data_IF_095132874993
#
_entry.id   IF_095132874993
#
_cell.length_a   1.000
_cell.length_b   1.000
_cell.length_c   1.000
_cell.angle_alpha   90.00
_cell.angle_beta   90.00
_cell.angle_gamma   90.00
#
_symmetry.space_group_name_H-M   'P 1'
#
loop_
_entity.id
_entity.type
_entity.pdbx_description
1 polymer ?
#
# COMPACT_ATOMS: atom_id res chain seq x y z
N UNK A 1 69.60 -9.18 -4.98
CA UNK A 1 68.05 -8.85 -6.03
C UNK A 1 67.13 -8.76 -4.89
N UNK A 2 66.37 -7.34 -5.31
CA UNK A 2 65.25 -6.97 -4.28
C UNK A 2 64.03 -7.78 -5.30
N UNK A 3 62.88 -8.06 -4.79
CA UNK A 3 61.80 -8.15 -6.00
C UNK A 3 61.98 -9.09 -6.96
N UNK A 4 63.34 -9.67 -7.11
CA UNK A 4 63.87 -10.30 -8.58
C UNK A 4 64.23 -9.66 -9.38
N UNK A 5 64.40 -8.16 -9.27
CA UNK A 5 64.52 -6.98 -10.16
C UNK A 5 65.96 -6.16 -9.54
N UNK A 6 67.26 -6.67 -10.97
CA UNK A 6 68.53 -5.79 -10.53
C UNK A 6 69.29 -6.83 -10.81
N UNK A 7 70.55 -6.63 -10.58
CA UNK A 7 72.07 -7.24 -10.41
C UNK A 7 72.07 -7.98 -9.77
N UNK A 8 72.79 -9.59 -9.13
CA UNK A 8 72.86 -10.01 -8.16
C UNK A 8 74.08 -9.51 -7.05
N UNK A 9 75.29 -8.95 -8.11
CA UNK A 9 76.21 -8.22 -7.30
C UNK A 9 76.68 -6.72 -9.05
N UNK A 10 77.02 -5.77 -8.00
CA UNK A 10 77.71 -4.39 -8.78
C UNK A 10 79.16 -4.94 -9.25
N UNK A 11 79.70 -5.57 -9.04
CA UNK A 11 80.98 -6.53 -8.98
C UNK A 11 80.60 -7.06 -10.76
N UNK A 12 81.29 -6.09 -11.54
CA UNK A 12 81.97 -7.00 -12.93
C UNK A 12 80.89 -6.30 -13.73
N UNK A 13 80.00 -5.31 -13.24
CA UNK A 13 78.75 -4.70 -14.66
C UNK A 13 79.03 -3.67 -15.06
N UNK A 14 80.09 -3.04 -14.92
CA UNK A 14 81.00 -1.95 -14.79
C UNK A 14 79.89 -0.62 -14.74
N UNK A 15 78.68 -1.15 -13.66
CA UNK A 15 77.99 0.55 -13.09
C UNK A 15 77.88 0.20 -11.41
N UNK A 16 77.64 1.26 -11.60
CA UNK A 16 77.06 1.32 -9.59
C UNK A 16 75.88 0.85 -9.13
N UNK A 17 75.02 -0.62 -9.86
CA UNK A 17 74.13 -1.12 -9.96
C UNK A 17 72.87 -0.25 -8.97
N UNK A 18 73.10 0.82 -9.38
CA UNK A 18 71.49 1.14 -9.39
C UNK A 18 70.42 1.62 -9.96
N UNK A 19 69.21 0.78 -9.60
CA UNK A 19 68.11 0.79 -10.65
C UNK A 19 66.94 1.26 -10.16
N UNK A 20 66.14 2.13 -11.04
CA UNK A 20 65.65 3.06 -11.21
C UNK A 20 64.09 2.22 -11.74
N UNK A 21 62.71 2.69 -10.82
CA UNK A 21 61.52 1.91 -11.59
C UNK A 21 60.98 2.52 -12.79
N UNK A 22 60.64 2.03 -13.66
CA UNK A 22 60.29 2.78 -15.16
C UNK A 22 58.91 3.51 -14.73
N UNK A 23 58.61 4.44 -14.87
CA UNK A 23 57.52 5.45 -14.48
C UNK A 23 56.87 5.34 -15.67
N UNK A 24 57.05 5.03 -17.00
CA UNK A 24 55.79 4.78 -17.73
C UNK A 24 55.39 3.40 -18.61
N UNK A 25 55.89 2.61 -17.64
CA UNK A 25 55.22 1.15 -17.35
C UNK A 25 54.20 1.21 -16.69
N UNK A 26 52.49 1.36 -17.34
CA UNK A 26 51.60 0.83 -17.20
C UNK A 26 50.98 -0.34 -16.09
N UNK A 27 51.02 0.01 -14.70
CA UNK A 27 50.56 -1.11 -13.78
C UNK A 27 48.90 -1.49 -14.42
N UNK A 28 49.33 -2.98 -14.76
CA UNK A 28 47.62 -3.58 -15.19
C UNK A 28 46.80 -3.50 -13.79
N UNK A 29 46.07 -2.90 -13.54
CA UNK A 29 45.37 -3.40 -12.43
C UNK A 29 44.42 -4.24 -12.36
N UNK A 30 44.36 -4.74 -13.01
CA UNK A 30 43.30 -6.23 -13.14
C UNK A 30 44.50 -7.59 -14.08
N UNK A 31 44.34 -8.95 -13.06
CA UNK A 31 45.06 -9.41 -14.02
C UNK A 31 44.66 -9.96 -14.76
N UNK A 32 45.11 -10.79 -15.67
CA UNK A 32 44.06 -12.06 -16.65
C UNK A 32 43.39 -12.97 -15.97
N UNK A 33 43.74 -13.24 -15.10
CA UNK A 33 42.65 -14.46 -14.32
C UNK A 33 41.73 -13.99 -13.84
N UNK A 34 41.58 -12.35 -12.94
CA UNK A 34 41.04 -11.50 -12.41
C UNK A 34 39.54 -11.24 -13.89
N UNK A 35 40.23 -11.07 -14.91
CA UNK A 35 39.09 -10.52 -16.67
C UNK A 35 38.67 -12.22 -16.93
N UNK A 36 39.10 -13.29 -16.61
CA UNK A 36 38.06 -14.10 -17.28
C UNK A 36 37.58 -14.59 -16.20
N UNK A 37 37.46 -14.43 -14.93
CA UNK A 37 36.67 -14.81 -14.02
C UNK A 37 35.53 -13.80 -13.82
N UNK A 38 35.45 -12.89 -13.99
CA UNK A 38 34.75 -11.75 -14.06
C UNK A 38 33.10 -12.54 -14.75
N UNK A 39 33.12 -13.32 -15.52
CA UNK A 39 32.19 -13.98 -16.15
C UNK A 39 31.33 -15.05 -15.57
N UNK A 40 32.15 -14.93 -14.16
CA UNK A 40 31.52 -16.46 -13.33
C UNK A 40 31.35 -16.11 -12.22
N UNK A 41 31.54 -14.92 -11.99
CA UNK A 41 31.04 -13.84 -10.69
C UNK A 41 29.99 -13.45 -10.77
N UNK A 42 29.06 -14.56 -9.92
CA UNK A 42 27.90 -14.36 -9.64
C UNK A 42 27.07 -12.76 -9.57
N UNK A 43 26.14 -12.45 -10.25
CA UNK A 43 25.37 -11.23 -9.85
C UNK A 43 25.13 -11.02 -8.31
N UNK A 44 25.62 -9.36 -8.52
CA UNK A 44 25.56 -9.18 -6.63
C UNK A 44 24.12 -8.90 -6.69
N UNK A 45 24.42 -9.85 -5.33
CA UNK A 45 23.15 -10.21 -4.23
C UNK A 45 22.34 -8.87 -4.13
N UNK A 46 21.03 -8.65 -4.48
CA UNK A 46 20.41 -7.90 -3.67
C UNK A 46 19.99 -8.27 -2.05
N UNK A 47 20.48 -7.72 -1.48
CA UNK A 47 19.87 -8.01 -0.08
C UNK A 47 18.18 -6.95 0.46
N UNK A 48 17.40 -8.15 0.58
CA UNK A 48 16.57 -7.52 1.08
C UNK A 48 16.52 -6.87 2.55
N UNK A 49 15.49 -5.55 3.12
CA UNK A 49 15.84 -4.80 4.58
C UNK A 49 15.61 -6.14 5.69
N UNK A 50 15.77 -7.07 6.33
CA UNK A 50 15.62 -7.42 7.60
C UNK A 50 14.91 -6.52 8.20
N UNK A 51 13.46 -7.27 8.97
CA UNK A 51 12.57 -6.94 9.60
C UNK A 51 13.33 -6.78 10.79
N UNK A 52 13.90 -7.65 11.15
CA UNK A 52 14.46 -7.77 12.96
C UNK A 52 15.12 -6.20 13.12
N UNK A 53 15.82 -5.89 12.30
CA UNK A 53 17.03 -4.85 11.84
C UNK A 53 16.36 -3.72 12.18
N UNK A 54 15.00 -3.64 11.99
CA UNK A 54 13.93 -2.09 11.30
C UNK A 54 13.51 -2.30 12.64
N UNK A 55 13.32 -3.33 13.24
CA UNK A 55 12.45 -3.13 15.21
C UNK A 55 13.33 -3.31 16.22
N UNK A 56 14.78 -3.57 15.64
CA UNK A 56 16.22 -3.22 16.78
C UNK A 56 16.33 -1.90 16.60
N UNK A 57 16.06 -1.33 15.40
CA UNK A 57 16.37 0.32 14.99
C UNK A 57 14.76 1.31 15.92
N UNK A 58 13.79 0.58 15.41
CA UNK A 58 12.74 1.47 16.35
C UNK A 58 12.46 1.49 17.66
N UNK A 59 12.93 0.15 18.15
CA UNK A 59 13.49 0.45 19.68
C UNK A 59 14.69 0.94 20.09
N UNK A 60 15.17 1.04 19.81
CA UNK A 60 16.61 2.15 19.75
C UNK A 60 16.24 3.37 19.97
N UNK A 61 15.11 3.73 19.10
CA UNK A 61 14.68 5.41 18.80
C UNK A 61 13.81 5.50 19.94
N UNK A 62 12.90 4.41 20.54
CA UNK A 62 12.68 4.68 22.14
C UNK A 62 13.49 5.05 23.23
N UNK A 63 14.52 4.00 23.45
CA UNK A 63 15.13 3.80 24.13
C UNK A 63 16.51 5.21 24.43
N UNK A 64 16.86 5.57 23.16
CA UNK A 64 17.02 6.71 22.89
C UNK A 64 16.93 8.54 23.61
N UNK A 65 15.28 8.39 23.29
CA UNK A 65 14.14 9.38 24.10
C UNK A 65 14.37 9.04 25.38
N UNK A 66 14.39 8.32 25.82
CA UNK A 66 14.34 7.82 27.18
C UNK A 66 15.38 8.42 27.61
N UNK A 67 16.59 8.18 27.55
CA UNK A 67 17.95 8.48 28.04
C UNK A 67 17.87 10.41 27.86
N UNK A 68 17.29 10.72 26.96
CA UNK A 68 17.19 11.93 26.34
C UNK A 68 16.74 12.72 27.63
N UNK A 69 15.99 12.04 28.33
CA UNK A 69 14.70 12.67 28.99
C UNK A 69 15.31 12.73 30.37
N UNK A 70 15.82 11.10 30.55
CA UNK A 70 17.16 11.52 31.83
C UNK A 70 18.12 11.82 32.19
N UNK A 71 18.64 12.33 31.00
CA UNK A 71 20.16 13.30 31.41
C UNK A 71 19.31 14.62 30.97
N UNK A 72 18.18 15.16 30.99
CA UNK A 72 17.47 16.39 31.17
C UNK A 72 17.08 16.87 32.72
N UNK A 73 16.69 15.58 33.45
CA UNK A 73 15.94 15.58 34.87
C UNK A 73 17.07 15.34 35.12
N UNK A 74 18.26 14.81 35.29
CA UNK A 74 19.32 14.69 35.98
C UNK A 74 19.74 16.29 36.18
N UNK A 75 20.09 16.62 34.77
CA UNK A 75 20.79 18.42 34.50
C UNK A 75 19.89 19.37 35.50
N UNK A 76 18.38 18.95 35.60
CA UNK A 76 17.44 19.69 36.58
C UNK A 76 17.30 19.23 37.91
N UNK A 77 18.52 18.55 38.60
CA UNK A 77 18.36 17.77 39.60
C UNK A 77 17.52 17.46 40.65
N UNK A 78 16.22 17.03 39.65
CA UNK A 78 15.04 15.93 39.91
C UNK A 78 15.65 14.60 40.65
N UNK A 79 14.99 14.61 42.09
CA UNK A 79 15.12 13.27 42.45
C UNK A 79 14.84 11.68 41.66
N UNK A 80 15.96 11.01 41.79
CA UNK A 80 15.80 9.94 41.37
C UNK A 80 14.72 8.79 40.84
N UNK A 81 13.83 9.17 42.18
CA UNK A 81 12.42 8.14 42.18
C UNK A 81 11.71 8.72 40.85
N UNK A 82 11.89 10.30 40.77
CA UNK A 82 10.52 10.84 39.85
C UNK A 82 11.07 10.70 38.61
N UNK A 83 12.66 10.59 38.30
CA UNK A 83 13.08 9.96 36.99
C UNK A 83 12.64 9.00 36.33
N UNK A 84 12.83 7.72 37.39
CA UNK A 84 12.40 6.50 36.46
C UNK A 84 10.98 6.48 36.51
N UNK A 85 9.72 7.01 37.47
CA UNK A 85 8.65 7.06 37.01
C UNK A 85 7.87 7.93 35.98
N UNK A 86 8.94 8.95 35.62
CA UNK A 86 8.51 10.04 34.54
C UNK A 86 9.27 9.03 33.06
N UNK A 87 10.51 8.77 33.30
CA UNK A 87 11.13 7.82 32.05
C UNK A 87 10.13 6.53 31.70
N UNK A 88 9.50 5.69 33.05
CA UNK A 88 9.21 4.43 32.59
C UNK A 88 7.35 5.19 31.73
N UNK A 89 7.16 5.73 32.07
CA UNK A 89 5.41 6.34 31.37
C UNK A 89 5.87 6.90 30.12
N UNK A 90 7.41 7.51 29.54
CA UNK A 90 7.49 8.04 28.42
C UNK A 90 7.73 7.12 27.65
N UNK A 91 8.43 5.60 28.25
CA UNK A 91 8.58 4.68 27.58
C UNK A 91 7.60 3.97 26.71
N UNK A 92 6.47 3.81 27.49
CA UNK A 92 5.09 3.30 27.64
C UNK A 92 4.12 4.11 26.82
N UNK A 93 4.45 5.49 26.72
CA UNK A 93 3.76 6.17 25.52
C UNK A 93 4.72 5.90 24.03
N UNK A 94 5.81 6.08 24.21
CA UNK A 94 6.60 5.76 22.96
C UNK A 94 6.19 4.41 22.32
N UNK A 95 6.42 3.26 23.18
CA UNK A 95 6.12 1.86 22.45
C UNK A 95 4.53 1.68 22.15
N UNK A 96 3.53 2.38 22.64
CA UNK A 96 2.25 2.49 21.96
C UNK A 96 2.48 2.79 20.80
N UNK A 97 2.79 4.19 20.50
CA UNK A 97 2.85 5.11 19.45
C UNK A 97 4.00 4.60 18.12
N UNK A 98 5.10 3.60 18.43
CA UNK A 98 5.97 2.58 17.19
C UNK A 98 4.80 2.00 16.49
N UNK A 99 3.83 1.32 16.79
CA UNK A 99 2.99 0.84 15.64
C UNK A 99 2.54 1.90 14.18
N UNK A 100 2.54 3.61 14.86
CA UNK A 100 2.04 4.46 13.45
C UNK A 100 3.28 4.71 12.74
N UNK A 101 4.29 3.52 12.96
CA UNK A 101 5.47 4.34 11.92
C UNK A 101 6.43 5.09 11.92
N UNK A 102 7.43 4.89 11.57
CA UNK A 102 8.44 6.27 11.47
C UNK A 102 8.29 6.90 10.70
N UNK A 103 7.83 8.24 10.34
CA UNK A 103 7.91 9.15 9.36
C UNK A 103 8.63 10.32 9.56
N UNK A 104 10.21 10.07 8.74
CA UNK A 104 11.46 11.20 8.66
C UNK A 104 12.27 10.61 8.36
N UNK A 105 13.04 11.49 7.64
CA UNK A 105 14.31 11.21 6.94
C UNK A 105 15.53 10.54 7.63
N UNK A 106 15.41 9.50 6.92
CA UNK A 106 16.74 8.40 7.07
C UNK A 106 18.09 8.83 7.17
N UNK A 107 18.86 8.31 8.45
CA UNK A 107 20.51 8.54 8.38
C UNK A 107 20.92 7.54 7.17
N UNK A 108 22.14 8.39 6.65
CA UNK A 108 22.95 7.43 5.98
C UNK A 108 23.45 6.63 6.49
N UNK A 109 24.15 5.77 7.63
CA UNK A 109 23.87 4.87 8.06
C UNK A 109 22.47 3.63 8.39
N UNK A 110 21.39 4.17 8.23
CA UNK A 110 20.36 3.31 8.23
C UNK A 110 19.91 2.63 6.81
N UNK A 111 20.97 2.02 6.49
CA UNK A 111 20.98 1.00 5.32
C UNK A 111 20.12 0.27 4.48
N UNK A 112 19.29 -0.62 5.72
CA UNK A 112 18.21 -1.10 6.13
C UNK A 112 16.96 -0.82 5.52
N UNK A 113 16.78 0.33 6.09
CA UNK A 113 15.78 1.60 6.15
C UNK A 113 15.32 2.34 5.66
N UNK A 114 16.50 2.96 4.36
CA UNK A 114 16.49 2.92 3.04
C UNK A 114 16.18 2.54 2.46
N UNK A 115 16.89 0.80 2.21
CA UNK A 115 16.48 0.13 1.19
C UNK A 115 14.97 -0.33 1.65
N UNK A 116 14.32 -0.08 2.62
CA UNK A 116 12.89 -0.62 2.77
C UNK A 116 11.71 0.49 2.49
N UNK A 117 12.69 1.81 2.05
CA UNK A 117 12.01 2.61 1.82
C UNK A 117 12.03 2.59 0.36
N UNK A 118 13.45 2.86 0.03
CA UNK A 118 13.32 2.62 -1.98
C UNK A 118 12.76 1.55 -2.38
N UNK A 119 12.51 0.14 -1.00
CA UNK A 119 11.14 -0.86 -2.00
C UNK A 119 9.86 -0.11 -1.78
N UNK A 120 9.73 0.48 -1.61
CA UNK A 120 8.12 1.16 -1.22
C UNK A 120 7.65 1.86 -2.40
N UNK A 121 9.05 2.75 -2.63
CA UNK A 121 9.45 4.23 -3.53
C UNK A 121 9.27 3.23 -5.45
N UNK A 122 9.97 2.13 -5.31
CA UNK A 122 9.74 1.68 -6.27
C UNK A 122 8.88 0.69 -6.80
N UNK A 123 7.98 -0.18 -6.14
CA UNK A 123 7.41 -0.53 -6.13
C UNK A 123 5.53 0.95 -6.41
N UNK A 124 6.26 1.48 -6.07
CA UNK A 124 5.13 2.97 -6.26
C UNK A 124 5.32 3.61 -8.13
N UNK A 125 6.69 3.34 -7.96
CA UNK A 125 7.05 3.97 -9.28
C UNK A 125 6.47 2.87 -10.31
N UNK A 126 6.90 0.94 -9.96
CA UNK A 126 6.00 0.32 -10.88
C UNK A 126 5.07 -0.08 -10.89
N UNK A 127 3.80 0.38 -10.05
CA UNK A 127 2.48 0.67 -10.14
C UNK A 127 2.69 1.86 -11.19
N UNK A 128 2.85 2.89 -10.79
CA UNK A 128 2.66 4.06 -11.81
C UNK A 128 3.02 3.75 -13.29
N UNK A 129 3.85 2.97 -13.57
CA UNK A 129 4.48 2.87 -14.96
C UNK A 129 3.48 1.66 -15.81
N UNK A 130 2.85 1.14 -14.60
CA UNK A 130 1.79 0.05 -15.36
C UNK A 130 2.39 -1.63 -15.30
N UNK A 131 3.43 -1.54 -14.45
CA UNK A 131 4.03 -3.02 -14.60
C UNK A 131 3.16 -3.70 -13.30
N UNK A 132 3.30 -5.05 -13.77
CA UNK A 132 2.62 -6.06 -13.02
C UNK A 132 3.14 -6.27 -12.01
N UNK A 133 2.82 -6.70 -10.50
CA UNK A 133 3.48 -6.94 -9.43
C UNK A 133 4.26 -8.13 -9.44
N UNK A 134 3.59 -9.27 -10.77
CA UNK A 134 4.11 -10.10 -10.48
C UNK A 134 5.42 -10.33 -12.11
N UNK A 135 5.41 -9.57 -12.08
CA UNK A 135 6.80 -9.15 -13.11
C UNK A 135 7.74 -9.91 -12.77
N UNK A 136 8.47 -10.84 -13.62
CA UNK A 136 9.77 -11.24 -13.56
C UNK A 136 10.68 -11.17 -14.75
N UNK A 137 11.69 -10.47 -14.32
CA UNK A 137 12.51 -10.29 -15.02
C UNK A 137 13.16 -11.57 -16.15
N UNK A 138 13.49 -11.62 -17.73
CA UNK A 138 13.39 -12.17 -18.41
C UNK A 138 12.44 -13.25 -18.88
N UNK A 139 11.05 -12.99 -18.19
CA UNK A 139 9.68 -13.61 -18.23
C UNK A 139 9.45 -12.59 -20.18
N UNK A 140 9.55 -11.73 -20.42
CA UNK A 140 9.34 -11.28 -21.75
C UNK A 140 9.51 -11.89 -23.15
N UNK A 141 11.48 -12.69 -22.13
CA UNK A 141 12.08 -13.46 -24.30
C UNK A 141 11.26 -14.97 -23.58
N UNK A 142 10.78 -15.39 -23.26
CA UNK A 142 9.92 -17.13 -22.94
C UNK A 142 9.00 -17.23 -23.72
N UNK A 143 9.07 -17.87 -24.83
CA UNK A 143 7.78 -18.08 -25.86
C UNK A 143 6.66 -18.52 -25.06
N UNK A 144 6.92 -20.02 -23.91
CA UNK A 144 6.19 -20.92 -23.65
C UNK A 144 5.06 -19.77 -22.72
N UNK A 145 6.09 -19.34 -21.70
CA UNK A 145 5.11 -18.20 -20.53
C UNK A 145 4.14 -17.37 -21.18
N UNK A 146 4.51 -16.56 -22.33
CA UNK A 146 3.94 -15.23 -23.00
C UNK A 146 3.16 -16.08 -24.00
N UNK A 147 2.86 -17.22 -24.39
CA UNK A 147 1.84 -17.57 -25.05
C UNK A 147 0.85 -18.10 -23.62
N UNK A 148 0.74 -19.16 -22.54
CA UNK A 148 0.20 -19.06 -21.11
C UNK A 148 -0.36 -17.80 -20.91
N UNK A 149 -0.02 -16.77 -21.09
CA UNK A 149 -0.09 -15.15 -20.32
C UNK A 149 -1.21 -15.19 -21.39
N UNK A 150 -1.19 -14.84 -22.91
CA UNK A 150 -1.88 -14.71 -23.99
C UNK A 150 -3.00 -15.62 -23.74
N UNK A 151 -3.05 -17.04 -23.65
CA UNK A 151 -4.75 -17.80 -23.21
C UNK A 151 -5.11 -17.56 -22.38
N UNK A 152 -4.32 -17.12 -20.99
CA UNK A 152 -5.12 -16.62 -19.64
C UNK A 152 -6.15 -15.53 -20.07
N UNK A 153 -5.47 -14.33 -20.54
CA UNK A 153 -6.02 -12.99 -20.70
C UNK A 153 -7.10 -13.42 -21.74
N UNK A 154 -6.90 -14.08 -23.24
CA UNK A 154 -8.14 -15.08 -23.47
C UNK A 154 -9.52 -15.46 -22.83
N UNK A 155 -9.15 -16.43 -22.05
CA UNK A 155 -10.31 -16.89 -20.85
C UNK A 155 -10.39 -16.10 -20.39
N UNK A 156 -10.19 -15.17 -19.42
CA UNK A 156 -10.38 -14.15 -18.75
C UNK A 156 -11.39 -12.94 -19.18
N UNK A 157 -10.87 -12.86 -20.75
CA UNK A 157 -11.93 -11.88 -21.26
C UNK A 157 -13.68 -12.53 -21.35
N UNK A 158 -13.31 -13.63 -22.04
CA UNK A 158 -14.35 -15.02 -22.45
C UNK A 158 -15.25 -15.00 -21.19
N UNK A 159 -14.53 -15.34 -20.14
CA UNK A 159 -15.33 -15.40 -18.82
C UNK A 159 -15.92 -14.11 -18.44
N UNK A 160 -15.20 -13.16 -18.27
CA UNK A 160 -16.24 -11.85 -18.02
C UNK A 160 -17.27 -11.26 -19.14
N UNK A 161 -16.56 -11.85 -20.70
CA UNK A 161 -17.96 -11.19 -21.54
C UNK A 161 -19.37 -12.47 -21.09
N UNK A 162 -19.17 -13.79 -21.16
CA UNK A 162 -20.19 -14.41 -19.90
C UNK A 162 -20.58 -13.96 -18.81
N UNK A 163 -19.98 -13.43 -18.03
CA UNK A 163 -20.45 -13.07 -16.79
C UNK A 163 -21.92 -11.73 -17.31
N UNK A 164 -20.92 -11.01 -18.66
CA UNK A 164 -21.82 -9.76 -18.19
C UNK A 164 -23.08 -9.99 -19.30
N UNK A 165 -23.12 -10.83 -20.40
CA UNK A 165 -24.16 -11.57 -20.70
C UNK A 165 -25.51 -12.32 -19.71
N UNK A 166 -24.77 -13.30 -18.76
CA UNK A 166 -25.57 -13.80 -17.63
C UNK A 166 -26.43 -12.49 -17.23
N UNK A 167 -25.49 -11.41 -16.54
CA UNK A 167 -26.12 -10.90 -16.08
C UNK A 167 -27.20 -9.52 -17.15
N UNK A 168 -27.19 -9.62 -18.43
CA UNK A 168 -27.91 -9.17 -19.00
C UNK A 168 -29.26 -9.79 -18.76
N UNK A 169 -28.74 -10.72 -19.20
CA UNK A 169 -30.07 -12.13 -19.46
C UNK A 169 -30.70 -11.88 -17.81
N UNK A 170 -30.32 -11.89 -16.65
CA UNK A 170 -31.01 -11.54 -15.45
C UNK A 170 -31.76 -10.48 -15.33
N UNK A 171 -31.25 -8.96 -16.01
CA UNK A 171 -31.85 -7.74 -16.09
C UNK A 171 -33.32 -7.73 -16.96
N UNK A 172 -32.86 -8.26 -17.86
CA UNK A 172 -34.25 -8.64 -19.13
C UNK A 172 -35.23 -9.37 -18.54
N UNK A 173 -34.64 -10.55 -17.64
CA UNK A 173 -35.92 -11.33 -17.03
C UNK A 173 -36.40 -10.60 -15.64
N UNK A 174 -35.84 -9.67 -14.83
CA UNK A 174 -36.47 -9.07 -13.95
C UNK A 174 -36.92 -7.73 -14.66
N UNK A 175 -36.48 -7.00 -15.74
CA UNK A 175 -37.82 -6.33 -16.44
C UNK A 175 -38.93 -7.15 -17.01
N UNK A 176 -39.00 -8.10 -17.52
CA UNK A 176 -39.78 -8.85 -18.07
C UNK A 176 -40.68 -9.19 -16.92
N UNK A 177 -40.64 -9.45 -15.65
CA UNK A 177 -41.35 -10.02 -14.55
C UNK A 177 -42.06 -8.65 -14.12
N UNK A 178 -41.12 -7.72 -13.67
CA UNK A 178 -41.47 -6.08 -13.45
C UNK A 178 -42.84 -5.54 -14.83
N UNK A 179 -42.63 -6.03 -16.17
CA UNK A 179 -43.58 -5.87 -17.07
C UNK A 179 -44.70 -6.30 -16.79
N UNK A 180 -44.96 -7.41 -16.52
CA UNK A 180 -45.97 -8.52 -16.89
C UNK A 180 -46.45 -8.63 -15.25
N UNK A 181 -45.84 -7.97 -14.08
CA UNK A 181 -46.58 -7.00 -12.69
C UNK A 181 -47.28 -5.82 -12.92
N UNK A 182 -46.83 -5.10 -13.71
CA UNK A 182 -47.39 -3.77 -14.14
C UNK A 182 -48.57 -4.25 -14.71
N UNK A 183 -48.48 -4.68 -15.86
CA UNK A 183 -49.44 -5.13 -16.82
C UNK A 183 -50.76 -5.93 -16.43
N UNK A 184 -50.33 -6.64 -15.12
CA UNK A 184 -51.39 -7.37 -14.39
C UNK A 184 -52.56 -6.97 -13.08
N UNK A 185 -51.42 -5.77 -12.84
CA UNK A 185 -51.74 -4.81 -11.61
C UNK A 185 -53.01 -3.52 -12.60
N UNK A 186 -52.06 -2.98 -14.03
CA UNK A 186 -53.59 -2.29 -14.74
C UNK A 186 -54.38 -3.35 -14.86
N UNK A 187 -54.53 -4.83 -14.99
CA UNK A 187 -55.59 -5.15 -16.04
C UNK A 187 -56.43 -5.37 -14.24
N UNK A 188 -56.00 -5.34 -13.15
CA UNK A 188 -56.80 -5.88 -12.02
C UNK A 188 -57.30 -4.03 -11.82
N UNK A 189 -56.91 -3.44 -12.02
CA UNK A 189 -57.61 -1.49 -11.56
C UNK A 189 -58.72 -1.50 -12.78
N UNK A 190 -58.92 -1.71 -14.16
CA UNK A 190 -59.79 -1.94 -14.53
C UNK A 190 -60.93 -2.56 -14.66
N UNK A 191 -60.49 -3.89 -13.92
CA UNK A 191 -61.59 -4.63 -13.29
C UNK A 191 -62.08 -4.71 -12.13
N UNK A 192 -61.65 -3.65 -11.43
CA UNK A 192 -61.88 -2.83 -10.34
C UNK A 192 -62.94 -1.90 -10.71
N UNK A 193 -62.38 -0.52 -11.56
CA UNK A 193 -63.76 0.48 -12.58
C UNK A 193 -64.58 -0.78 -12.94
N UNK A 194 -64.50 -1.39 -13.16
CA UNK A 194 -65.48 -1.87 -13.98
C UNK A 194 -67.03 -2.42 -12.78
N UNK A 195 -66.20 -2.71 -11.33
CA UNK A 195 -67.09 -2.88 -10.29
C UNK A 195 -68.23 -2.17 -9.90
N UNK A 196 -69.61 -2.50 -10.37
CA UNK A 196 -70.20 -1.24 -10.25
C UNK A 196 -70.50 -1.27 -8.51
N UNK A 197 -70.40 0.32 -8.30
CA UNK A 197 -70.26 0.62 -6.99
C UNK A 197 -71.90 0.85 -6.25
N UNK A 198 -72.35 -0.09 -5.63
CA UNK A 198 -73.95 -0.44 -5.50
C UNK A 198 -73.98 0.81 -4.33
N UNK A 199 -74.77 2.19 -5.20
CA UNK A 199 -75.31 3.01 -3.76
C UNK A 199 -75.17 3.98 -2.35
N UNK A 200 -75.48 5.28 -2.86
CA UNK A 200 -75.87 6.09 -2.55
C UNK A 200 -75.44 7.57 -2.49
N UNK A 201 -76.04 8.33 -3.02
CA UNK A 201 -75.91 9.61 -3.27
C UNK A 201 -76.30 10.70 -1.65
N UNK A 202 -76.15 12.58 -1.27
CA UNK A 202 -76.10 13.02 -1.93
C UNK A 202 -75.51 14.46 -1.31
N UNK A 203 -75.40 15.81 -2.10
CA UNK A 203 -75.78 16.85 -3.30
C UNK A 203 -74.92 17.76 -3.32
N UNK A 204 -75.03 18.01 -4.62
CA UNK A 204 -74.70 19.69 -5.33
C UNK A 204 -75.02 20.66 -4.60
N UNK A 205 -73.84 21.83 -4.24
CA UNK A 205 -74.70 22.83 -3.89
C UNK A 205 -74.22 23.54 -4.38
N UNK A 206 -73.98 24.69 -5.18
CA UNK A 206 -73.20 25.72 -5.66
C UNK A 206 -73.87 27.46 -5.05
N UNK A 207 -72.68 27.99 -4.52
CA UNK A 207 -72.91 29.70 -4.66
C UNK A 207 -71.41 30.18 -4.62
N UNK A 208 -71.38 30.97 -5.87
CA UNK A 208 -70.13 31.89 -5.62
C UNK A 208 -70.57 33.00 -4.43
N UNK A 209 -68.34 33.84 -4.35
CA UNK A 209 -68.29 35.10 -3.68
C UNK A 209 -67.23 35.33 -3.92
N UNK A 210 -67.22 36.73 -4.66
CA UNK A 210 -66.00 37.03 -4.85
C UNK A 210 -64.71 37.70 -3.85
N UNK A 211 -63.53 37.89 -4.82
CA UNK A 211 -62.14 38.23 -4.84
C UNK A 211 -61.23 38.23 -3.69
N UNK A 212 -60.22 38.23 -4.14
CA UNK A 212 -58.90 38.19 -3.37
C UNK A 212 -58.71 39.81 -2.35
N UNK A 213 -57.14 39.57 -1.70
CA UNK A 213 -56.13 39.18 -2.04
C UNK A 213 -55.15 38.49 -1.00
N UNK A 214 -54.39 37.25 -0.53
CA UNK A 214 -53.12 37.89 0.04
C UNK A 214 -51.64 36.80 -0.66
N UNK A 215 -50.70 37.56 -1.22
CA UNK A 215 -49.29 37.05 -1.12
C UNK A 215 -48.34 37.13 0.05
N UNK A 216 -47.60 36.54 -0.02
CA UNK A 216 -46.56 35.59 -0.36
C UNK A 216 -45.96 34.83 1.05
N UNK A 217 -45.22 33.59 0.93
CA UNK A 217 -43.76 33.98 1.02
C UNK A 217 -42.89 32.95 -0.02
N UNK A 218 -41.70 32.99 -0.20
CA UNK A 218 -41.10 32.03 -1.08
C UNK A 218 -40.18 31.72 0.03
N UNK A 219 -39.11 30.98 -0.24
CA UNK A 219 -38.88 29.62 -1.12
C UNK A 219 -38.77 28.09 0.22
N UNK A 220 -38.93 26.94 0.48
CA UNK A 220 -38.70 26.04 1.53
C UNK A 220 -37.82 25.36 0.45
N UNK A 221 -36.31 25.38 1.17
CA UNK A 221 -35.33 25.07 0.54
C UNK A 221 -35.24 23.43 0.85
N UNK A 222 -34.61 23.01 -0.33
CA UNK A 222 -34.57 21.50 -0.43
C UNK A 222 -33.22 21.02 0.04
N UNK A 223 -33.19 20.75 1.33
CA UNK A 223 -32.47 20.12 2.40
C UNK A 223 -32.03 18.90 1.35
N UNK A 224 -30.93 18.80 0.85
CA UNK A 224 -30.20 17.67 0.87
C UNK A 224 -29.82 16.65 1.92
N UNK A 225 -30.45 16.35 2.31
CA UNK A 225 -29.87 15.19 3.62
C UNK A 225 -28.92 14.15 3.16
N UNK A 226 -27.97 14.73 3.19
CA UNK A 226 -26.50 14.07 3.05
C UNK A 226 -25.92 13.31 4.09
N UNK A 227 -26.64 11.84 4.54
CA UNK A 227 -26.70 11.23 5.56
C UNK A 227 -24.77 11.26 5.80
N UNK A 228 -23.62 11.91 6.27
CA UNK A 228 -22.52 11.28 6.61
C UNK A 228 -22.63 10.65 7.38
N UNK A 229 -22.47 9.26 6.51
CA UNK A 229 -22.16 7.78 8.49
C UNK A 229 -20.83 8.08 8.74
N UNK A 230 -20.43 9.15 9.85
CA UNK A 230 -19.56 9.42 10.92
C UNK A 230 -19.36 8.10 11.96
N UNK A 231 -18.73 7.20 11.52
CA UNK A 231 -18.59 5.30 12.15
C UNK A 231 -18.07 6.31 13.50
N UNK A 232 -18.22 5.91 14.47
CA UNK A 232 -17.88 6.35 16.18
C UNK A 232 -16.89 4.80 15.98
N UNK A 233 -16.07 4.80 16.49
CA UNK A 233 -15.19 3.18 16.59
C UNK A 233 -15.93 3.13 18.35
N UNK A 234 -16.50 1.91 18.72
CA UNK A 234 -16.34 1.34 19.85
C UNK A 234 -16.70 -0.33 19.66
N UNK A 235 -15.70 -1.09 20.28
CA UNK A 235 -15.80 -2.12 20.78
C UNK A 235 -17.00 -3.48 20.59
N UNK A 236 -16.54 -4.14 19.87
CA UNK A 236 -16.68 -5.65 20.29
C UNK A 236 -16.20 -6.64 19.39
N UNK A 237 -15.17 -6.93 20.60
CA UNK A 237 -14.54 -8.72 20.26
C UNK A 237 -15.15 -10.13 20.76
N UNK A 238 -15.04 -10.58 19.53
CA UNK A 238 -15.57 -12.49 20.09
C UNK A 238 -14.56 -12.97 20.46
N UNK A 239 -14.13 -13.58 21.29
CA UNK A 239 -13.22 -14.52 21.65
C UNK A 239 -14.11 -15.60 21.33
N UNK A 240 -13.96 -16.83 20.90
CA UNK A 240 -14.21 -18.47 20.91
C UNK A 240 -13.35 -18.83 22.53
N UNK A 241 -14.01 -18.73 23.46
CA UNK A 241 -14.01 -19.81 24.34
C UNK A 241 -14.08 -20.68 23.96
N UNK A 242 -13.23 -21.83 23.34
CA UNK A 242 -13.62 -23.13 23.59
C UNK A 242 -12.81 -23.64 24.80
N UNK A 243 -13.41 -24.10 25.76
CA UNK A 243 -13.30 -24.66 27.16
C UNK A 243 -13.50 -26.07 26.10
N UNK A 244 -11.69 -26.96 26.97
CA UNK A 244 -11.84 -28.35 27.61
C UNK A 244 -11.90 -29.85 26.89
N UNK A 245 -10.63 -30.16 26.35
CA UNK A 245 -10.99 -31.78 26.88
C UNK A 245 -9.52 -32.41 26.40
N UNK A 246 -8.89 -33.40 27.53
CA UNK A 246 -7.72 -34.07 27.33
C UNK A 246 -6.48 -33.60 27.20
#
# INVERSE_FOLDING_TARGET
>A
MYNGIGLATARGSGTNGYVVRNLSALRSHQPAQDRANAWDVAPPKHREPDEGILEHERKRKVEVKCLELQLKLEDENVDEDEIEAQVSALREKLLANLERGPGGRYRPTETHAIAAAKKTELAKMASALGTRSNYVEGDAFNREKQEELRAQRMMEREERDRQREADRQRMEEQKAKWEAEKREKDRLRRREEDRPTSTSSPPCFSVSISRTPLSPPLPFAYTVAFAFATCPSALFSPSPRLSGAF
#
